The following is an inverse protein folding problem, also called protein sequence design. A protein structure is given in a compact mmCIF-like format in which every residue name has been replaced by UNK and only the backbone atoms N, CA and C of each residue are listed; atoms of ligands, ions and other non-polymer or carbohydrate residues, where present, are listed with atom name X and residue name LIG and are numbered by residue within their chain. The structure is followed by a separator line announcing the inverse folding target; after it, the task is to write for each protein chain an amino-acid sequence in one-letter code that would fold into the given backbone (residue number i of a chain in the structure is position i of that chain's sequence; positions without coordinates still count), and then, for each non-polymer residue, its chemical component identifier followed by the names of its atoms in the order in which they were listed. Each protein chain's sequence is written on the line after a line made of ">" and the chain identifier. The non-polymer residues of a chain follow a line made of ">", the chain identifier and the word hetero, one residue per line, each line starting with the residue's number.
data_IF_032584952651
#
_entry.id   IF_032584952651
#
_cell.length_a   1.000
_cell.length_b   1.000
_cell.length_c   1.000
_cell.angle_alpha   90.00
_cell.angle_beta   90.00
_cell.angle_gamma   90.00
#
_symmetry.space_group_name_H-M   'P 1'
#
loop_
_entity.id
_entity.type
_entity.pdbx_description
1 polymer ?
#
# COMPACT_ATOMS: atom_id res chain seq x y z
N UNK A 1 0.96 -19.83 24.26
CA UNK A 1 0.65 -18.40 24.26
C UNK A 1 1.54 -18.16 22.76
N UNK A 2 2.70 -18.85 22.85
CA UNK A 2 3.83 -18.49 22.23
C UNK A 2 3.27 -18.88 20.70
N UNK A 3 2.54 -19.91 20.30
CA UNK A 3 1.78 -20.78 19.52
C UNK A 3 0.77 -19.96 18.95
N UNK A 4 0.01 -19.09 19.38
CA UNK A 4 -1.26 -18.36 19.20
C UNK A 4 -0.84 -16.69 18.72
N UNK A 5 0.60 -16.46 19.14
CA UNK A 5 1.34 -15.20 18.81
C UNK A 5 1.76 -15.52 16.79
N UNK A 6 2.52 -16.66 17.15
CA UNK A 6 2.91 -17.35 15.77
C UNK A 6 2.12 -17.73 14.75
N UNK A 7 1.07 -17.73 15.28
CA UNK A 7 -0.08 -17.79 14.11
C UNK A 7 -1.05 -17.05 13.90
N UNK A 8 -0.92 -15.39 14.47
CA UNK A 8 -1.57 -14.66 14.41
C UNK A 8 -1.12 -13.23 13.26
N UNK A 9 0.57 -13.91 13.45
CA UNK A 9 1.57 -13.10 12.69
C UNK A 9 1.67 -13.37 11.09
N UNK A 10 1.12 -14.82 11.07
CA UNK A 10 1.31 -15.44 9.43
C UNK A 10 0.18 -14.42 8.71
N UNK A 11 -0.86 -13.82 9.26
CA UNK A 11 -2.27 -13.27 9.02
C UNK A 11 -2.05 -11.35 8.68
N UNK A 12 -0.86 -11.72 9.54
CA UNK A 12 -0.97 -9.28 9.44
C UNK A 12 0.35 -8.62 8.41
N UNK A 13 0.70 -9.78 7.54
CA UNK A 13 2.05 -9.44 6.61
C UNK A 13 1.40 -9.27 5.26
N UNK A 14 0.19 -9.39 4.72
CA UNK A 14 -0.42 -9.60 3.46
C UNK A 14 -0.31 -7.57 3.00
N UNK A 15 -0.10 -7.40 1.26
CA UNK A 15 -0.47 -6.82 0.80
C UNK A 15 -1.54 -7.01 -0.04
N UNK A 16 -2.67 -6.20 -0.09
CA UNK A 16 -3.92 -6.35 -0.63
C UNK A 16 -4.18 -5.91 -2.27
N UNK A 17 -4.19 -6.23 -3.28
CA UNK A 17 -4.44 -5.66 -4.49
C UNK A 17 -5.66 -4.74 -4.28
N UNK A 18 -6.20 -3.85 -4.65
CA UNK A 18 -7.39 -2.50 -4.27
C UNK A 18 -7.84 -2.11 -6.14
N UNK A 19 -6.91 -3.00 -7.15
CA UNK A 19 -7.13 -2.68 -8.51
C UNK A 19 -8.55 -3.27 -8.50
N UNK A 20 -9.60 -2.15 -8.94
CA UNK A 20 -10.86 -2.24 -9.38
C UNK A 20 -11.84 -2.36 -8.07
N UNK A 21 -11.63 -2.23 -7.10
CA UNK A 21 -12.00 -2.66 -5.78
C UNK A 21 -12.52 -0.80 -5.58
N UNK A 22 -14.23 -1.20 -4.74
CA UNK A 22 -14.73 -0.18 -4.44
C UNK A 22 -14.10 0.26 -2.94
N UNK A 23 -13.68 1.42 -2.39
CA UNK A 23 -13.19 1.85 -1.50
C UNK A 23 -14.09 3.60 -1.58
N UNK A 24 -14.14 4.00 0.16
CA UNK A 24 -14.72 4.57 0.73
C UNK A 24 -13.95 5.65 1.30
N UNK A 25 -13.86 6.80 1.64
CA UNK A 25 -13.17 7.88 2.44
C UNK A 25 -14.25 8.86 2.46
N UNK A 26 -14.59 8.81 4.16
CA UNK A 26 -15.33 9.85 4.77
C UNK A 26 -14.67 11.05 5.25
N UNK A 27 -14.37 12.27 4.71
CA UNK A 27 -13.79 13.23 5.49
C UNK A 27 -13.37 13.95 3.87
N UNK A 28 -13.21 15.40 3.71
CA UNK A 28 -12.80 16.06 2.57
C UNK A 28 -11.74 16.71 2.87
N UNK A 29 -11.00 16.79 4.47
CA UNK A 29 -9.66 17.78 4.45
C UNK A 29 -8.28 16.83 3.94
N UNK A 30 -7.47 17.70 4.89
CA UNK A 30 -5.79 16.86 4.52
C UNK A 30 -5.67 15.93 5.27
N UNK A 31 -6.31 15.56 6.28
CA UNK A 31 -6.26 13.89 6.64
C UNK A 31 -6.42 13.05 5.42
N UNK A 32 -7.71 13.04 5.26
CA UNK A 32 -8.20 12.32 3.98
C UNK A 32 -7.17 12.35 2.65
N UNK A 33 -7.08 13.78 2.16
CA UNK A 33 -5.82 13.35 1.06
C UNK A 33 -4.78 13.02 1.29
N UNK A 34 -4.18 12.86 2.46
CA UNK A 34 -3.05 12.08 2.56
C UNK A 34 -3.31 10.21 2.65
N UNK A 35 -4.44 9.98 2.78
CA UNK A 35 -4.87 8.95 2.46
C UNK A 35 -5.19 8.50 1.44
N UNK A 36 -5.95 9.59 0.76
CA UNK A 36 -6.64 9.25 -1.22
C UNK A 36 -5.32 9.47 -1.88
N UNK A 37 -3.73 9.59 -1.83
CA UNK A 37 -2.88 10.05 -2.22
C UNK A 37 -2.34 8.24 -2.19
N UNK A 38 -2.56 7.51 -1.27
CA UNK A 38 -1.76 6.19 -1.59
C UNK A 38 -3.09 5.70 -2.11
N UNK A 39 -3.99 5.76 -1.64
CA UNK A 39 -4.91 4.64 -2.21
C UNK A 39 -5.11 4.54 -3.44
N UNK A 40 -5.60 5.93 -4.20
CA UNK A 40 -5.79 6.22 -5.99
C UNK A 40 -4.63 5.41 -7.06
N UNK A 41 -3.12 5.14 -6.08
CA UNK A 41 -2.16 5.00 -6.81
C UNK A 41 -2.10 3.15 -6.65
N UNK A 42 -2.97 3.02 -6.17
CA UNK A 42 -3.70 1.14 -5.85
C UNK A 42 -4.32 0.68 -7.21
N UNK A 43 -4.66 1.80 -8.12
CA UNK A 43 -5.75 1.32 -8.83
C UNK A 43 -7.02 1.13 -8.59
N UNK A 44 -8.10 1.45 -7.00
CA UNK A 44 -8.73 1.36 -6.18
C UNK A 44 -10.07 2.70 -7.34
N UNK A 45 -11.30 2.37 -7.11
CA UNK A 45 -12.45 3.00 -7.50
C UNK A 45 -12.74 3.80 -6.06
N UNK A 46 -12.44 4.97 -6.07
CA UNK A 46 -12.71 6.13 -4.77
C UNK A 46 -13.83 6.59 -4.52
N UNK A 47 -14.53 6.28 -3.33
CA UNK A 47 -15.76 7.55 -3.31
C UNK A 47 -15.66 8.31 -2.23
N UNK A 48 -15.41 9.60 -2.43
CA UNK A 48 -15.19 10.61 -1.12
C UNK A 48 -16.31 11.42 -1.04
N UNK A 49 -17.19 11.19 0.61
CA UNK A 49 -18.18 11.25 0.82
C UNK A 49 -17.82 12.47 2.16
N UNK A 50 -17.68 14.20 1.83
CA UNK A 50 -17.96 14.79 3.02
C UNK A 50 -18.82 15.99 2.39
N UNK A 51 -19.24 16.95 3.68
CA UNK A 51 -20.06 18.32 3.41
C UNK A 51 -19.06 19.54 2.58
N UNK A 52 -17.59 19.44 2.55
CA UNK A 52 -16.49 20.34 2.00
C UNK A 52 -15.79 19.22 1.79
N UNK A 53 -15.20 19.67 0.55
CA UNK A 53 -14.13 18.68 -0.18
C UNK A 53 -12.58 19.54 -0.27
N UNK A 54 -11.54 19.57 -0.33
CA UNK A 54 -10.23 20.36 -0.20
C UNK A 54 -10.38 20.06 -1.82
N UNK A 55 -9.67 21.86 -2.51
CA UNK A 55 -9.30 21.98 -3.79
C UNK A 55 -8.78 20.39 -4.66
N UNK A 56 -7.48 20.43 -3.25
CA UNK A 56 -6.72 19.01 -3.78
C UNK A 56 -6.87 17.96 -4.41
N UNK A 57 -8.71 17.61 -3.43
CA UNK A 57 -8.54 16.23 -3.91
C UNK A 57 -9.39 16.19 -4.34
N UNK A 58 -10.13 17.64 -5.16
CA UNK A 58 -10.91 17.57 -6.91
C UNK A 58 -10.05 17.39 -7.35
N UNK A 59 -8.38 17.86 -7.88
CA UNK A 59 -7.82 17.94 -8.63
C UNK A 59 -7.10 16.53 -9.02
N UNK A 60 -7.11 15.61 -7.67
CA UNK A 60 -6.69 13.84 -8.06
C UNK A 60 -8.07 13.51 -8.62
N UNK A 61 -9.28 14.07 -8.73
CA UNK A 61 -9.86 13.46 -10.07
C UNK A 61 -10.07 13.13 -11.60
N UNK A 62 -9.43 14.60 -11.74
CA UNK A 62 -8.38 14.03 -13.53
C UNK A 62 -7.73 13.12 -13.71
N UNK A 63 -7.06 12.47 -12.77
CA UNK A 63 -6.24 11.53 -12.92
C UNK A 63 -6.43 10.27 -12.50
N UNK A 64 -7.88 9.99 -11.54
CA UNK A 64 -7.97 8.37 -10.84
C UNK A 64 -9.04 8.28 -10.93
N UNK A 65 -9.81 7.20 -10.82
CA UNK A 65 -11.07 6.85 -10.50
C UNK A 65 -11.50 7.27 -9.36
N UNK A 66 -12.40 8.80 -9.07
CA UNK A 66 -12.41 9.44 -8.08
C UNK A 66 -13.39 9.81 -8.01
N UNK A 67 -14.93 9.47 -7.57
CA UNK A 67 -16.21 9.85 -7.22
C UNK A 67 -16.47 10.86 -6.14
N UNK A 68 -16.28 12.11 -6.07
CA UNK A 68 -16.88 13.16 -5.03
C UNK A 68 -18.46 13.11 -4.52
N UNK A 69 -18.71 12.96 -3.22
CA UNK A 69 -20.05 13.21 -3.13
C UNK A 69 -20.16 14.38 -1.99
N UNK A 70 -20.38 15.80 -2.30
CA UNK A 70 -20.55 16.60 -1.12
C UNK A 70 -21.89 16.61 -0.39
N UNK A 71 -22.01 15.93 0.76
CA UNK A 71 -22.83 15.86 1.72
C UNK A 71 -22.44 15.13 2.63
N UNK A 72 -23.34 15.17 4.02
CA UNK A 72 -22.59 14.67 5.12
C UNK A 72 -22.92 12.94 5.16
N UNK A 73 -21.99 12.53 5.75
CA UNK A 73 -22.15 11.18 5.55
C UNK A 73 -23.63 10.44 6.53
N UNK A 74 -24.05 9.78 5.65
CA UNK A 74 -25.44 8.44 6.22
C UNK A 74 -24.51 7.32 6.41
N UNK A 75 -25.16 6.53 7.15
CA UNK A 75 -25.83 5.13 7.29
C UNK A 75 -25.78 4.21 5.67
N UNK A 76 -26.63 4.67 4.81
CA UNK A 76 -26.58 4.25 3.98
C UNK A 76 -25.91 4.30 3.09
N UNK A 77 -24.73 5.61 2.85
CA UNK A 77 -24.26 5.56 1.97
C UNK A 77 -22.90 4.72 1.82
N UNK A 78 -22.64 3.73 3.39
CA UNK A 78 -21.89 3.14 3.22
C UNK A 78 -22.54 1.45 2.83
N UNK A 79 -22.52 1.11 1.68
CA UNK A 79 -23.32 0.16 0.95
C UNK A 79 -22.30 -1.03 0.54
N UNK A 80 -22.77 -2.38 0.30
CA UNK A 80 -22.16 -3.35 0.36
C UNK A 80 -20.72 -3.55 -0.31
N UNK A 81 -20.84 -2.85 -1.37
CA UNK A 81 -19.84 -3.05 -2.21
C UNK A 81 -18.34 -2.20 -1.76
N UNK A 82 -18.15 -1.62 -0.98
CA UNK A 82 -17.08 -0.93 -0.26
C UNK A 82 -15.99 -2.41 0.52
N UNK A 83 -15.08 -2.27 -0.04
CA UNK A 83 -14.11 -3.36 0.54
C UNK A 83 -13.48 -2.78 1.94
N UNK A 84 -13.18 -1.60 1.82
CA UNK A 84 -12.15 -0.86 2.53
C UNK A 84 -12.95 0.73 2.56
N UNK A 85 -13.14 1.28 3.99
CA UNK A 85 -13.60 2.30 4.20
C UNK A 85 -12.54 2.88 5.40
N UNK A 86 -11.96 3.99 5.10
CA UNK A 86 -10.93 5.12 5.76
C UNK A 86 -12.15 6.12 6.04
N UNK A 87 -12.16 6.37 7.55
CA UNK A 87 -12.55 7.44 8.55
C UNK A 87 -11.70 8.60 8.66
N UNK A 88 -11.93 9.62 8.14
CA UNK A 88 -10.89 10.67 8.33
C UNK A 88 -11.66 11.97 8.37
N UNK A 89 -12.87 12.36 9.60
CA UNK A 89 -13.50 13.26 10.09
C UNK A 89 -13.51 13.35 11.24
N UNK A 90 -13.30 14.98 12.15
CA UNK A 90 -13.72 14.72 13.39
C UNK A 90 -14.98 14.93 13.54
N UNK A 91 -16.27 15.08 12.65
CA UNK A 91 -17.94 14.86 12.78
C UNK A 91 -17.94 13.63 14.13
N UNK A 92 -19.09 14.18 15.05
CA UNK A 92 -19.67 13.81 16.15
C UNK A 92 -20.20 12.35 16.11
N UNK A 93 -19.48 11.02 16.31
CA UNK A 93 -20.19 9.89 15.91
C UNK A 93 -20.28 9.04 14.56
N UNK A 94 -19.41 10.14 13.75
CA UNK A 94 -19.45 9.79 12.52
C UNK A 94 -18.24 8.25 12.44
N UNK A 95 -17.63 8.09 13.31
CA UNK A 95 -16.58 7.35 13.32
C UNK A 95 -17.03 6.17 13.81
N UNK A 96 -17.81 6.40 14.72
CA UNK A 96 -18.35 4.85 15.39
C UNK A 96 -19.32 4.38 14.96
N UNK A 97 -20.22 4.92 13.89
CA UNK A 97 -21.40 4.72 13.19
C UNK A 97 -20.76 3.77 12.00
N UNK A 98 -19.71 4.27 11.31
CA UNK A 98 -19.20 3.82 10.47
C UNK A 98 -18.12 2.71 10.92
N UNK A 99 -17.41 2.44 11.88
CA UNK A 99 -17.19 1.30 12.37
C UNK A 99 -18.23 -0.15 12.66
N UNK A 100 -19.20 0.83 13.19
CA UNK A 100 -20.20 -0.66 13.56
C UNK A 100 -20.85 -0.98 12.35
N UNK A 101 -20.80 -0.34 11.14
CA UNK A 101 -21.50 -0.72 10.15
C UNK A 101 -20.66 -2.17 9.49
N UNK A 102 -19.35 -1.13 9.35
CA UNK A 102 -18.27 -1.80 8.90
C UNK A 102 -17.50 -3.33 9.32
N UNK A 103 -17.51 -3.40 10.69
CA UNK A 103 -17.67 -4.95 11.09
C UNK A 103 -18.84 -5.69 11.45
N UNK A 104 -20.04 -4.91 11.10
CA UNK A 104 -21.20 -6.24 10.90
C UNK A 104 -21.40 -6.65 9.88
N UNK A 105 -20.62 -6.13 8.50
CA UNK A 105 -20.83 -6.41 7.63
C UNK A 105 -19.37 -7.23 6.94
N UNK A 106 -18.12 -7.42 8.02
CA UNK A 106 -17.16 -7.95 7.43
C UNK A 106 -16.14 -6.92 6.69
N UNK A 107 -16.17 -6.22 6.69
CA UNK A 107 -15.15 -5.23 5.91
C UNK A 107 -14.36 -4.63 6.65
N UNK A 108 -13.31 -4.05 5.80
CA UNK A 108 -12.17 -3.45 6.99
C UNK A 108 -12.45 -1.57 6.80
N UNK A 109 -12.06 -1.58 7.81
CA UNK A 109 -12.11 -0.23 8.45
C UNK A 109 -11.02 0.56 8.83
N UNK A 110 -10.34 1.49 8.69
CA UNK A 110 -9.62 2.74 9.53
C UNK A 110 -10.48 4.27 9.62
N UNK A 111 -10.44 4.59 11.41
CA UNK A 111 -10.60 5.24 11.65
C UNK A 111 -9.40 6.09 11.91
N UNK A 112 -9.02 7.26 11.05
CA UNK A 112 -8.12 8.21 11.89
C UNK A 112 -7.62 8.58 13.10
N UNK A 113 -6.49 8.88 14.01
CA UNK A 113 -6.40 8.21 15.16
C UNK A 113 -6.92 7.96 16.33
N UNK A 114 -8.21 7.12 15.91
CA UNK A 114 -8.97 6.20 16.78
C UNK A 114 -9.19 4.95 16.48
N UNK A 115 -7.55 4.16 16.82
CA UNK A 115 -7.05 3.07 16.63
C UNK A 115 -8.29 1.98 17.41
N UNK A 116 -8.67 1.97 18.27
CA UNK A 116 -10.09 1.22 18.81
C UNK A 116 -10.99 0.59 17.94
N UNK A 117 -11.53 1.49 17.34
CA UNK A 117 -12.51 1.59 15.82
C UNK A 117 -11.58 1.16 14.38
N UNK A 118 -10.68 0.64 14.99
CA UNK A 118 -10.08 0.27 13.45
C UNK A 118 -9.87 -1.35 13.54
N UNK A 119 -9.59 -2.18 12.28
CA UNK A 119 -9.66 -3.32 11.78
C UNK A 119 -8.66 -3.30 11.01
N UNK A 120 -8.38 -2.51 10.36
CA UNK A 120 -6.80 -1.95 9.39
C UNK A 120 -5.96 -0.89 9.94
N UNK A 121 -4.84 -1.17 9.53
CA UNK A 121 -3.63 -0.42 10.22
C UNK A 121 -2.91 -0.18 9.11
N UNK A 122 -2.79 1.62 8.50
CA UNK A 122 -1.98 1.34 7.47
C UNK A 122 -0.17 1.71 8.05
N UNK A 123 0.66 1.15 7.86
CA UNK A 123 1.83 1.25 8.00
C UNK A 123 2.51 2.30 7.54
N UNK A 124 3.96 2.68 7.79
CA UNK A 124 4.87 3.73 7.52
C UNK A 124 5.49 2.86 6.26
N UNK A 125 5.79 3.23 4.85
CA UNK A 125 5.90 2.48 4.16
C UNK A 125 7.25 3.29 3.15
N UNK A 126 8.13 2.70 3.04
CA UNK A 126 8.83 2.47 1.79
C UNK A 126 8.51 2.61 0.57
N UNK A 127 8.47 3.48 -0.11
CA UNK A 127 8.35 3.41 -1.35
C UNK A 127 9.46 3.24 -2.55
N UNK A 128 9.98 1.95 -2.81
CA UNK A 128 10.42 1.66 -3.88
C UNK A 128 9.96 0.83 -5.62
N UNK A 129 9.07 1.42 -5.86
CA UNK A 129 7.74 0.75 -6.85
C UNK A 129 8.71 0.12 -7.86
N UNK A 130 8.44 -0.93 -8.10
CA UNK A 130 7.55 -2.05 -7.28
C UNK A 130 8.14 -3.10 -6.31
N UNK A 131 8.86 -2.18 -5.08
CA UNK A 131 9.33 -2.92 -3.89
C UNK A 131 8.69 -2.09 -2.94
N UNK A 132 8.21 -2.71 -2.39
CA UNK A 132 7.73 -1.67 -1.13
C UNK A 132 7.96 -2.41 0.20
N UNK A 133 8.29 -1.32 1.32
CA UNK A 133 8.46 -1.69 3.07
C UNK A 133 7.32 -1.09 3.62
N UNK A 134 6.59 -2.28 4.03
CA UNK A 134 6.00 -1.56 5.32
C UNK A 134 6.81 -2.01 6.54
N UNK A 135 6.51 -1.18 7.28
CA UNK A 135 6.94 -1.03 8.78
C UNK A 135 6.03 -0.78 9.39
N UNK A 136 5.52 -1.32 10.52
CA UNK A 136 4.18 -1.43 11.59
C UNK A 136 4.88 -1.72 12.77
N UNK A 137 4.17 -1.03 14.31
CA UNK A 137 4.45 -1.42 15.64
C UNK A 137 3.49 -1.91 16.03
N UNK A 138 2.80 -2.47 15.09
CA UNK A 138 1.47 -2.96 15.89
C UNK A 138 0.50 -2.22 16.56
N UNK A 139 0.91 -0.54 16.32
CA UNK A 139 -0.37 0.22 17.42
C UNK A 139 1.03 0.87 18.15
N UNK A 140 1.87 0.05 18.69
CA UNK A 140 2.54 0.41 19.96
C UNK A 140 3.61 1.49 20.19
N UNK A 141 3.71 1.74 18.58
CA UNK A 141 4.79 3.51 18.35
C UNK A 141 4.92 3.77 17.07
N UNK A 142 3.89 4.50 17.19
CA UNK A 142 3.94 4.96 15.53
C UNK A 142 5.26 6.04 15.15
N UNK A 143 5.51 6.26 15.90
CA UNK A 143 7.00 7.61 15.99
C UNK A 143 7.91 6.58 15.46
N UNK A 144 8.03 5.22 16.55
CA UNK A 144 9.00 3.87 16.14
C UNK A 144 9.19 3.52 14.23
N UNK A 145 7.89 3.38 14.31
CA UNK A 145 7.51 3.08 12.99
C UNK A 145 8.30 3.79 12.02
N UNK A 146 7.71 5.51 12.10
CA UNK A 146 8.21 6.34 11.26
C UNK A 146 9.78 6.22 11.19
N UNK A 147 10.65 6.44 12.50
CA UNK A 147 11.70 6.23 12.23
C UNK A 147 12.69 5.22 12.25
N UNK A 148 12.09 3.75 12.39
CA UNK A 148 12.69 2.26 11.46
C UNK A 148 12.08 2.66 9.98
N UNK A 149 11.23 3.43 9.32
CA UNK A 149 10.87 3.41 7.84
C UNK A 149 12.00 4.83 7.38
N UNK A 150 12.57 5.36 8.18
CA UNK A 150 13.82 6.74 7.83
C UNK A 150 14.87 6.32 7.60
N UNK A 151 15.12 5.32 8.30
CA UNK A 151 16.37 4.02 8.50
C UNK A 151 16.70 3.29 7.49
N UNK A 152 15.21 2.79 6.70
CA UNK A 152 15.32 1.51 5.89
C UNK A 152 15.25 2.67 4.74
N UNK A 153 14.95 4.25 4.08
CA UNK A 153 15.12 4.73 2.99
C UNK A 153 16.41 5.02 2.71
N UNK A 154 16.82 5.87 3.85
CA UNK A 154 18.38 5.63 3.74
C UNK A 154 19.75 5.10 3.45
N UNK A 155 18.60 3.55 3.70
CA UNK A 155 19.91 2.61 3.20
C UNK A 155 19.33 1.92 1.40
N UNK A 156 17.89 1.96 1.69
CA UNK A 156 17.40 1.12 0.30
C UNK A 156 17.56 2.28 -1.08
N UNK A 157 18.60 2.05 -2.24
CA UNK A 157 18.99 2.80 -3.40
C UNK A 157 17.43 3.05 -3.44
N UNK A 158 17.25 4.58 -3.93
CA UNK A 158 15.73 4.74 -4.52
C UNK A 158 15.74 4.30 -6.21
N UNK A 159 16.87 3.41 -6.94
CA UNK A 159 16.77 2.32 -8.05
C UNK A 159 16.62 1.45 -8.00
N UNK A 160 16.09 0.91 -6.67
CA UNK A 160 15.67 -0.44 -5.92
C UNK A 160 14.42 -0.77 -7.05
N UNK A 161 13.61 -0.26 -7.13
CA UNK A 161 12.53 -0.72 -8.22
C UNK A 161 13.18 -1.29 -9.62
N UNK A 162 13.75 -0.83 -10.13
CA UNK A 162 14.62 -0.83 -11.96
C UNK A 162 15.11 -2.01 -11.26
N UNK A 163 15.66 -2.69 -10.39
CA UNK A 163 16.32 -4.16 -10.52
C UNK A 163 15.05 -4.82 -10.26
N UNK A 164 14.35 -5.07 -9.36
CA UNK A 164 12.68 -5.62 -9.47
C UNK A 164 12.18 -5.28 -11.02
N UNK A 165 12.15 -4.20 -11.84
CA UNK A 165 11.77 -4.13 -13.75
C UNK A 165 12.85 -5.08 -14.21
N UNK A 166 14.21 -5.53 -14.05
CA UNK A 166 15.05 -6.18 -14.63
C UNK A 166 14.77 -7.04 -14.37
N UNK A 167 14.71 -8.15 -13.15
CA UNK A 167 13.95 -9.52 -12.77
C UNK A 167 12.80 -9.66 -13.62
N UNK A 168 11.61 -8.59 -13.47
CA UNK A 168 10.87 -9.08 -14.38
C UNK A 168 11.14 -8.97 -15.76
N UNK A 169 11.63 -8.59 -16.65
CA UNK A 169 12.05 -8.67 -17.92
C UNK A 169 12.80 -10.21 -18.24
N UNK A 170 13.86 -10.36 -17.56
CA UNK A 170 14.57 -11.65 -17.47
C UNK A 170 13.72 -12.79 -16.81
N UNK A 171 12.12 -13.10 -16.72
CA UNK A 171 11.74 -13.78 -15.44
C UNK A 171 11.65 -14.74 -16.12
N UNK A 172 10.78 -14.91 -18.08
CA UNK A 172 10.56 -16.06 -18.64
C UNK A 172 11.76 -16.83 -19.41
N UNK A 173 12.50 -15.77 -19.56
CA UNK A 173 13.98 -16.31 -20.41
C UNK A 173 14.42 -17.40 -19.35
N UNK A 174 14.44 -16.46 -17.85
CA UNK A 174 15.05 -17.60 -16.68
C UNK A 174 14.55 -18.84 -16.45
N UNK A 175 13.52 -18.69 -16.55
CA UNK A 175 12.71 -19.97 -15.81
C UNK A 175 12.89 -21.31 -17.14
N UNK A 176 13.13 -20.86 -18.49
CA UNK A 176 13.15 -21.63 -19.57
C UNK A 176 14.51 -22.15 -19.52
N UNK A 177 15.39 -21.48 -19.26
CA UNK A 177 16.89 -21.66 -19.41
C UNK A 177 17.42 -22.43 -18.22
N UNK A 178 16.91 -22.49 -17.16
CA UNK A 178 17.04 -22.38 -15.78
C UNK A 178 15.99 -23.66 -15.15
N UNK A 179 15.43 -24.66 -15.42
CA UNK A 179 13.71 -25.56 -15.06
C UNK A 179 14.21 -25.65 -13.53
N UNK A 180 15.68 -25.71 -12.59
CA UNK A 180 15.67 -26.33 -11.77
C UNK A 180 15.78 -24.77 -10.87
N UNK A 181 15.49 -24.96 -9.57
CA UNK A 181 14.94 -23.92 -8.58
C UNK A 181 16.03 -23.81 -8.14
N UNK A 182 16.90 -24.59 -7.19
CA UNK A 182 18.38 -24.31 -7.10
C UNK A 182 19.11 -23.37 -7.54
N UNK A 183 19.15 -23.74 -9.01
CA UNK A 183 20.19 -22.65 -10.23
C UNK A 183 19.32 -21.82 -10.23
N UNK A 184 18.68 -21.35 -10.34
CA UNK A 184 17.60 -20.58 -10.59
C UNK A 184 17.70 -19.35 -9.35
N UNK A 185 17.91 -19.82 -8.21
CA UNK A 185 17.74 -19.19 -6.79
C UNK A 185 19.53 -18.20 -7.04
N UNK A 186 20.10 -19.49 -7.58
CA UNK A 186 21.57 -18.77 -7.33
C UNK A 186 21.87 -17.61 -8.16
N UNK A 187 21.52 -18.07 -9.49
CA UNK A 187 21.52 -17.00 -10.58
C UNK A 187 21.10 -15.50 -9.72
N UNK A 188 20.24 -15.52 -9.61
CA UNK A 188 19.07 -14.59 -9.06
C UNK A 188 20.07 -13.78 -7.83
N UNK A 189 20.46 -14.21 -6.88
CA UNK A 189 21.37 -14.21 -5.69
C UNK A 189 22.60 -13.36 -6.51
N UNK A 190 23.22 -13.94 -7.38
CA UNK A 190 24.80 -13.15 -8.15
C UNK A 190 24.52 -11.92 -8.91
N UNK A 191 23.35 -12.12 -9.41
CA UNK A 191 22.30 -11.17 -10.17
C UNK A 191 22.38 -9.87 -9.29
N UNK A 192 21.29 -9.95 -8.29
CA UNK A 192 20.97 -9.27 -7.44
C UNK A 192 22.67 -8.29 -6.83
N UNK A 193 23.58 -8.84 -6.81
CA UNK A 193 24.66 -8.91 -5.94
C UNK A 193 25.99 -8.38 -6.80
N UNK A 194 25.69 -8.79 -7.87
CA UNK A 194 26.74 -8.38 -9.23
C UNK A 194 26.31 -6.88 -10.09
N UNK A 195 27.28 -6.66 -10.92
CA UNK A 195 27.40 -5.02 -11.74
C UNK A 195 26.31 -5.24 -12.19
N UNK A 196 25.52 -6.21 -12.86
CA UNK A 196 23.99 -6.24 -13.92
C UNK A 196 22.94 -5.16 -12.33
N UNK A 197 22.83 -5.44 -10.99
CA UNK A 197 22.35 -4.70 -10.27
C UNK A 197 22.65 -3.31 -10.06
N UNK A 198 23.78 -3.02 -9.70
CA UNK A 198 24.50 -1.26 -10.27
C UNK A 198 23.68 -1.02 -11.39
N UNK A 199 24.34 -1.16 -12.77
CA UNK A 199 23.21 -1.19 -13.37
C UNK A 199 22.04 0.08 -13.93
N UNK A 200 20.94 -1.41 -13.06
CA UNK A 200 19.91 -1.25 -13.01
C UNK A 200 19.40 -0.13 -11.97
N UNK A 201 19.98 -0.66 -10.62
CA UNK A 201 19.70 0.88 -9.48
C UNK A 201 20.00 1.94 -10.25
N UNK A 202 21.27 2.66 -10.99
CA UNK A 202 21.43 3.65 -11.99
C UNK A 202 20.18 3.94 -12.83
N UNK A 203 19.67 3.55 -13.06
CA UNK A 203 18.41 3.42 -14.07
C UNK A 203 18.85 2.86 -15.63
N UNK A 204 19.99 2.56 -15.72
CA UNK A 204 20.39 1.62 -17.19
C UNK A 204 20.28 -0.05 -16.95
N UNK A 205 18.85 0.12 -17.80
CA UNK A 205 18.25 -1.41 -17.87
C UNK A 205 19.02 -2.24 -18.95
N UNK A 206 18.75 -1.34 -20.09
CA UNK A 206 19.25 -2.34 -20.90
C UNK A 206 21.17 -2.93 -20.88
N UNK A 207 22.06 -2.36 -20.33
CA UNK A 207 23.44 -2.55 -19.98
C UNK A 207 23.15 -3.26 -18.58
N UNK A 208 22.11 -3.31 -17.98
CA UNK A 208 21.71 -4.14 -16.99
C UNK A 208 21.25 -5.87 -17.74
N UNK A 209 20.34 -5.79 -18.28
CA UNK A 209 19.92 -6.81 -19.02
C UNK A 209 21.46 -7.73 -19.53
N UNK A 210 22.33 -7.05 -20.13
CA UNK A 210 23.01 -7.11 -20.97
C UNK A 210 24.53 -7.87 -19.72
N UNK A 211 24.27 -7.25 -19.01
CA UNK A 211 25.68 -7.96 -17.99
C UNK A 211 24.88 -9.15 -17.38
N UNK A 212 23.47 -9.75 -17.32
CA UNK A 212 22.77 -10.74 -16.28
C UNK A 212 22.37 -12.13 -17.56
N UNK A 213 22.80 -11.66 -19.04
CA UNK A 213 22.94 -12.40 -19.54
C UNK A 213 24.22 -13.11 -20.22
N UNK A 214 25.10 -12.29 -20.03
CA UNK A 214 26.75 -12.72 -20.21
C UNK A 214 27.50 -14.27 -19.08
#
# INVERSE_FOLDING_TARGET
>A
TAIRRQRQMCIRDRFHRFEDRECLVIGGGVTALRKLRWLVRTGASVTVIAPEIAPEIVALQEHHNLRLVQQIFTPEALHEDFVLTICATNAEGVSEQAHSIAIARGKWINCVDRTDLCNVIFPAIVDRWPILVAVSSMGQSPTLSRTVRGWLEQRLPMGLGKLADLAGRLRNVTKERLPDVDTRKAFWEQIFSGPAADAAIKNDLDQAEQLALR
#
